data_IF_619804200881
#
_entry.id   IF_619804200881
#
_cell.length_a   1.000
_cell.length_b   1.000
_cell.length_c   1.000
_cell.angle_alpha   90.00
_cell.angle_beta   90.00
_cell.angle_gamma   90.00
#
_symmetry.space_group_name_H-M   'P 1'
#
loop_
_entity.id
_entity.type
_entity.pdbx_description
1 polymer ?
#
# COMPACT_ATOMS: atom_id res chain seq x y z
N UNK A 1 -14.07 -13.17 4.90
CA UNK A 1 -12.71 -12.04 4.32
C UNK A 1 -11.59 -13.04 4.38
N UNK A 2 -11.45 -12.76 3.22
CA UNK A 2 -9.93 -13.41 2.43
C UNK A 2 -8.75 -12.69 3.18
N UNK A 3 -8.12 -12.78 3.90
CA UNK A 3 -6.82 -12.55 4.42
C UNK A 3 -5.98 -12.90 2.76
N UNK A 4 -5.55 -12.33 2.13
CA UNK A 4 -4.66 -12.02 1.22
C UNK A 4 -3.47 -11.82 1.90
N UNK A 5 -2.63 -12.61 1.44
CA UNK A 5 -1.36 -12.54 2.54
C UNK A 5 -0.16 -12.09 0.95
N UNK A 6 0.37 -10.73 1.57
CA UNK A 6 0.87 -10.12 0.73
C UNK A 6 2.31 -10.75 0.69
N UNK A 7 3.03 -10.69 -0.53
CA UNK A 7 5.15 -11.29 -0.21
C UNK A 7 5.63 -10.12 -0.39
N UNK A 8 7.09 -10.36 -0.24
CA UNK A 8 7.44 -9.14 -0.41
C UNK A 8 7.84 -8.73 -2.26
N UNK A 9 7.84 -7.97 -2.53
CA UNK A 9 8.27 -7.07 -3.92
C UNK A 9 6.49 -7.24 -4.64
N UNK A 10 5.44 -7.88 -3.95
CA UNK A 10 4.29 -7.70 -4.68
C UNK A 10 3.44 -6.28 -4.92
N UNK A 11 3.08 -5.75 -5.98
CA UNK A 11 2.44 -4.68 -5.82
C UNK A 11 1.47 -4.70 -5.16
N UNK A 12 0.72 -3.24 -4.67
CA UNK A 12 -0.51 -3.12 -3.60
C UNK A 12 -1.19 -2.44 -4.08
N UNK A 13 -2.70 -2.15 -3.70
CA UNK A 13 -3.34 -1.25 -4.47
C UNK A 13 -3.05 0.35 -4.66
N UNK A 14 -3.20 0.81 -5.53
CA UNK A 14 -3.01 2.02 -5.18
C UNK A 14 -3.94 3.49 -3.85
N UNK A 15 -4.03 4.35 -3.79
CA UNK A 15 -4.61 4.85 -2.69
C UNK A 15 -6.09 5.05 -3.41
N UNK A 16 -6.06 4.86 -4.33
CA UNK A 16 -7.55 5.57 -5.10
C UNK A 16 -8.87 3.84 -4.69
N UNK A 17 -7.74 3.02 -5.58
CA UNK A 17 -8.29 1.50 -6.00
C UNK A 17 -8.29 1.06 -4.27
N UNK A 18 -7.64 1.14 -2.90
CA UNK A 18 -8.41 0.61 -1.86
C UNK A 18 -8.72 1.44 -1.45
N UNK A 19 -9.06 2.80 -1.41
CA UNK A 19 -10.12 3.60 -0.89
C UNK A 19 -11.52 2.79 -1.87
N UNK A 20 -11.68 3.19 -3.00
CA UNK A 20 -12.76 2.48 -3.62
C UNK A 20 -13.12 0.60 -3.01
N UNK A 21 -12.26 -0.08 -2.73
CA UNK A 21 -12.54 -0.93 -2.19
C UNK A 21 -13.02 -1.45 -0.80
N UNK A 22 -12.65 -0.56 -0.11
CA UNK A 22 -12.96 -0.35 1.22
C UNK A 22 -13.62 0.58 1.97
N UNK A 23 -13.77 1.52 1.23
CA UNK A 23 -14.82 2.95 1.26
C UNK A 23 -13.91 3.87 2.46
N UNK A 24 -12.74 3.42 2.40
CA UNK A 24 -12.21 4.43 3.40
C UNK A 24 -11.83 5.64 2.82
N UNK A 25 -11.62 6.87 3.50
CA UNK A 25 -11.22 8.09 3.26
C UNK A 25 -9.86 7.98 2.30
N UNK A 26 -9.93 8.19 1.10
CA UNK A 26 -8.63 8.64 0.88
C UNK A 26 -7.22 8.93 1.21
N UNK A 27 -7.32 9.98 2.27
CA UNK A 27 -6.56 11.12 2.83
C UNK A 27 -6.18 10.02 4.23
N UNK A 28 -6.56 9.34 4.46
CA UNK A 28 -6.57 8.36 5.76
C UNK A 28 -5.69 7.48 5.22
N UNK A 29 -6.26 6.73 3.93
CA UNK A 29 -4.76 5.70 3.14
C UNK A 29 -3.80 6.07 2.74
N UNK A 30 -3.71 7.71 2.55
CA UNK A 30 -2.67 8.26 2.34
C UNK A 30 -1.47 8.34 3.45
N UNK A 31 -2.16 8.67 4.15
CA UNK A 31 -1.27 8.92 5.94
C UNK A 31 -0.78 7.40 6.02
N UNK A 32 -1.72 6.74 6.12
CA UNK A 32 -1.52 5.13 6.12
C UNK A 32 -0.48 4.94 5.48
N UNK A 33 0.01 4.70 3.91
CA UNK A 33 0.89 4.46 3.24
C UNK A 33 2.37 5.03 3.60
N UNK A 34 2.38 6.56 3.87
CA UNK A 34 3.56 7.31 4.40
C UNK A 34 3.92 6.77 5.71
N UNK A 35 3.01 5.99 6.33
CA UNK A 35 3.29 5.92 7.75
C UNK A 35 3.67 4.40 7.35
N UNK A 36 3.53 3.66 6.84
CA UNK A 36 4.09 2.30 5.95
C UNK A 36 5.41 2.42 5.36
N UNK A 37 5.41 3.53 4.54
CA UNK A 37 6.71 3.94 3.65
C UNK A 37 7.68 4.55 4.86
N UNK A 38 7.24 4.90 5.64
CA UNK A 38 8.69 5.42 7.33
C UNK A 38 8.80 4.06 7.92
N UNK A 39 8.30 2.96 8.22
CA UNK A 39 8.73 2.25 8.71
C UNK A 39 9.32 1.14 7.53
N UNK A 40 9.26 1.69 6.21
CA UNK A 40 10.25 0.65 5.35
C UNK A 40 9.19 -0.40 5.40
N UNK A 41 7.91 -0.86 5.40
CA UNK A 41 7.48 -2.12 5.11
C UNK A 41 6.93 -1.87 3.34
N UNK A 42 7.12 -0.77 3.07
CA UNK A 42 6.66 -0.33 1.09
C UNK A 42 7.44 0.49 0.87
N UNK A 43 7.70 0.35 -0.58
CA UNK A 43 8.16 1.38 -1.70
C UNK A 43 7.37 2.15 -2.30
N UNK A 44 7.48 2.92 -2.93
CA UNK A 44 6.63 3.82 -3.73
C UNK A 44 8.16 3.81 -5.24
N UNK A 45 7.37 3.18 -6.19
CA UNK A 45 8.05 3.39 -7.73
C UNK A 45 7.13 4.26 -8.39
N UNK A 46 7.76 5.33 -8.32
CA UNK A 46 7.65 6.33 -8.95
C UNK A 46 7.23 5.99 -10.51
N UNK A 47 5.56 6.96 -10.50
CA UNK A 47 5.34 6.41 -11.46
C UNK A 47 4.71 5.15 -11.95
N UNK A 48 4.85 4.01 -11.06
CA UNK A 48 4.31 2.46 -11.37
C UNK A 48 4.06 2.04 -9.96
N UNK A 49 3.26 2.54 -9.17
CA UNK A 49 2.84 2.29 -8.03
C UNK A 49 3.80 1.62 -6.67
N UNK A 50 2.41 1.40 -5.32
CA UNK A 50 3.48 0.59 -4.59
C UNK A 50 3.84 -0.39 -4.10
N UNK A 51 4.95 -1.06 -3.25
CA UNK A 51 4.79 -2.46 -3.36
C UNK A 51 5.41 -2.74 -2.15
N UNK A 52 5.30 -4.00 -1.61
CA UNK A 52 5.75 -4.46 -0.23
C UNK A 52 7.38 -4.50 -0.90
N UNK A 53 8.18 -4.00 0.51
CA UNK A 53 9.72 -3.91 0.32
C UNK A 53 10.01 -5.11 0.51
N UNK A 54 11.09 -5.79 0.14
CA UNK A 54 11.30 -7.07 -0.06
C UNK A 54 12.08 -7.25 1.14
N UNK A 55 13.01 -6.26 1.93
CA UNK A 55 13.96 -6.31 2.51
C UNK A 55 12.82 -5.78 4.50
N UNK A 56 11.70 -5.63 4.20
CA UNK A 56 11.12 -5.31 5.22
C UNK A 56 10.74 -6.85 6.40
#
# INVERSE_FOLDING_TARGET
MKNQQVQPGDKIPSVRELAAETGVNPNTIVRTYSELQSQQIIDNKRGVGFFVNPEA
#
